data_IF_720237840248
#
_entry.id   IF_720237840248
#
_cell.length_a   1.000
_cell.length_b   1.000
_cell.length_c   1.000
_cell.angle_alpha   90.00
_cell.angle_beta   90.00
_cell.angle_gamma   90.00
#
_symmetry.space_group_name_H-M   'P 1'
#
loop_
_entity.id
_entity.type
_entity.pdbx_description
1 polymer ?
#
# COMPACT_ATOMS: atom_id res chain seq x y z
N UNK A 1 -27.60 -9.66 -26.01
CA UNK A 1 -28.13 -9.36 -24.37
C UNK A 1 -26.89 -8.81 -24.07
N UNK A 2 -27.10 -8.36 -23.09
CA UNK A 2 -25.68 -6.94 -22.34
C UNK A 2 -25.14 -7.11 -21.35
N UNK A 3 -23.97 -7.92 -21.67
CA UNK A 3 -22.67 -8.48 -20.34
C UNK A 3 -22.93 -7.57 -19.19
N UNK A 4 -23.19 -6.21 -19.71
CA UNK A 4 -23.68 -5.19 -18.41
C UNK A 4 -24.22 -4.79 -17.05
N UNK A 5 -25.33 -5.64 -16.92
CA UNK A 5 -26.36 -6.22 -15.71
C UNK A 5 -25.79 -6.58 -14.86
N UNK A 6 -24.77 -7.36 -14.35
CA UNK A 6 -24.23 -7.75 -13.59
C UNK A 6 -23.09 -7.07 -12.56
N UNK A 7 -22.77 -6.32 -12.90
CA UNK A 7 -21.80 -5.21 -11.68
C UNK A 7 -22.02 -4.42 -10.95
N UNK A 8 -23.79 -4.18 -10.51
CA UNK A 8 -24.04 -3.31 -9.32
C UNK A 8 -24.84 -3.69 -8.09
N UNK A 9 -24.47 -5.68 -8.32
CA UNK A 9 -25.01 -6.18 -6.71
C UNK A 9 -24.51 -6.40 -5.67
N UNK A 10 -23.11 -6.12 -5.95
CA UNK A 10 -22.63 -6.24 -4.68
C UNK A 10 -21.63 -4.79 -4.01
N UNK A 11 -21.83 -4.98 -3.03
CA UNK A 11 -21.60 -3.36 -1.80
C UNK A 11 -20.42 -3.98 -1.15
N UNK A 12 -19.48 -4.87 -1.70
CA UNK A 12 -18.06 -5.36 -0.79
C UNK A 12 -17.38 -4.65 -1.11
N UNK A 13 -16.24 -4.20 -0.12
CA UNK A 13 -14.83 -3.81 -0.73
C UNK A 13 -14.00 -4.57 -0.84
N UNK A 14 -13.59 -4.34 -2.28
CA UNK A 14 -12.84 -5.43 -3.76
C UNK A 14 -11.48 -5.72 -2.39
N UNK A 15 -11.38 -7.13 -2.70
CA UNK A 15 -9.82 -7.51 -1.81
C UNK A 15 -9.13 -8.19 -3.31
N UNK A 16 -7.96 -8.38 -3.03
CA UNK A 16 -6.86 -8.90 -3.72
C UNK A 16 -6.98 -10.09 -3.77
N UNK A 17 -7.55 -10.85 -3.62
CA UNK A 17 -8.00 -13.00 -3.35
C UNK A 17 -9.42 -12.40 -4.31
N UNK A 18 -10.00 -11.49 -3.84
CA UNK A 18 -11.73 -11.59 -4.69
C UNK A 18 -11.53 -11.58 -6.39
N UNK A 19 -10.59 -10.23 -6.78
CA UNK A 19 -10.49 -9.99 -7.97
C UNK A 19 -9.60 -9.48 -8.35
N UNK A 20 -8.28 -10.67 -8.58
CA UNK A 20 -6.72 -10.47 -9.00
C UNK A 20 -6.25 -9.55 -10.30
N UNK A 21 -7.60 -9.61 -11.00
CA UNK A 21 -7.22 -9.17 -12.67
C UNK A 21 -7.03 -7.59 -12.59
N UNK A 22 -7.83 -6.66 -11.14
CA UNK A 22 -8.29 -5.33 -11.56
C UNK A 22 -7.31 -4.60 -10.61
N UNK A 23 -6.44 -5.63 -10.04
CA UNK A 23 -4.84 -4.82 -9.13
C UNK A 23 -3.90 -4.70 -9.49
N UNK A 24 -3.10 -3.25 -9.49
CA UNK A 24 -2.02 -3.17 -10.50
C UNK A 24 -1.54 -3.77 -9.15
N UNK A 25 0.38 -3.50 -9.55
CA UNK A 25 1.38 -3.55 -8.76
C UNK A 25 2.42 -2.93 -9.08
N UNK A 26 3.14 -2.84 -8.35
CA UNK A 26 4.85 -2.21 -8.14
C UNK A 26 5.49 -2.94 -6.89
N UNK A 27 6.82 -3.81 -7.30
CA UNK A 27 7.67 -4.14 -6.55
C UNK A 27 8.04 -3.08 -5.51
N UNK A 28 7.64 -3.34 -4.32
CA UNK A 28 8.12 -2.79 -3.08
C UNK A 28 8.11 -3.71 -2.39
N UNK A 29 8.90 -3.98 -0.78
CA UNK A 29 9.51 -4.97 0.37
C UNK A 29 8.98 -4.34 0.98
N UNK A 30 8.39 -5.04 1.81
CA UNK A 30 8.01 -4.65 3.30
C UNK A 30 9.11 -3.68 4.40
N UNK A 31 10.54 -3.97 3.99
CA UNK A 31 11.59 -2.83 4.77
C UNK A 31 11.41 -1.49 4.17
N UNK A 32 10.67 -1.68 2.95
CA UNK A 32 10.56 0.16 2.97
C UNK A 32 9.03 0.47 2.31
N UNK A 33 7.95 -0.20 2.68
CA UNK A 33 7.04 0.29 3.15
C UNK A 33 6.22 -0.60 3.76
N UNK A 34 5.52 -0.43 5.09
CA UNK A 34 4.71 -1.00 5.50
C UNK A 34 3.25 -0.22 5.93
N UNK A 35 2.47 -0.37 5.12
CA UNK A 35 1.20 0.25 5.05
C UNK A 35 -0.07 0.63 6.22
N UNK A 36 0.01 -0.81 6.91
CA UNK A 36 -0.09 -0.69 8.69
C UNK A 36 0.18 0.29 9.56
N UNK A 37 1.87 0.36 9.17
CA UNK A 37 2.24 1.39 10.26
C UNK A 37 2.17 2.72 9.33
N UNK A 38 2.41 2.86 8.29
CA UNK A 38 2.51 4.39 7.71
C UNK A 38 0.84 5.07 7.98
N UNK A 39 0.50 4.14 7.37
CA UNK A 39 -1.09 4.59 7.34
C UNK A 39 -2.15 4.81 8.36
N UNK A 40 -1.62 4.15 9.70
CA UNK A 40 -2.46 4.15 10.61
C UNK A 40 -1.52 5.23 11.68
N UNK A 41 -0.38 5.54 11.30
CA UNK A 41 0.80 6.45 11.82
C UNK A 41 0.33 8.48 12.45
N UNK A 42 -1.17 8.42 11.72
CA UNK A 42 -1.60 9.89 11.59
C UNK A 42 -0.47 10.71 10.72
N UNK A 43 0.01 10.53 10.08
CA UNK A 43 0.64 11.48 9.03
C UNK A 43 -0.22 11.69 7.97
N UNK A 44 -1.27 10.92 7.75
CA UNK A 44 -2.28 11.34 6.85
C UNK A 44 -4.05 10.28 7.17
N UNK A 45 -4.66 11.32 7.50
CA UNK A 45 -6.11 10.56 8.35
C UNK A 45 -6.92 10.04 7.22
N UNK A 46 -6.86 10.51 5.89
CA UNK A 46 -7.55 9.68 4.58
C UNK A 46 -7.76 8.23 4.34
N UNK A 47 -7.13 7.89 5.00
CA UNK A 47 -6.67 6.02 4.78
C UNK A 47 -7.39 5.36 6.23
N UNK A 48 -8.38 4.27 5.76
CA UNK A 48 -9.08 3.81 6.72
C UNK A 48 -9.30 2.46 6.51
N UNK A 49 -8.60 1.24 7.45
CA UNK A 49 -8.78 -0.11 6.78
C UNK A 49 -10.36 -0.71 6.92
N UNK A 50 -10.32 -1.16 5.50
CA UNK A 50 -11.86 -1.64 5.45
C UNK A 50 -12.14 -2.99 5.37
N UNK A 51 -10.84 -3.37 4.90
CA UNK A 51 -10.56 -5.12 5.36
C UNK A 51 -9.60 -5.27 5.81
N UNK A 52 -9.09 -6.77 6.12
CA UNK A 52 -8.21 -6.96 6.37
C UNK A 52 -6.59 -6.76 5.93
N UNK A 53 -5.95 -5.65 6.02
CA UNK A 53 -4.47 -5.59 5.36
C UNK A 53 -5.36 -4.67 3.94
N UNK A 54 -6.43 -4.13 4.07
CA UNK A 54 -6.81 -3.56 2.71
C UNK A 54 -7.12 -2.18 2.81
N UNK A 55 -6.66 -1.06 2.76
CA UNK A 55 -6.73 0.36 3.39
C UNK A 55 -7.29 1.14 1.80
N UNK A 56 -8.35 1.75 2.27
CA UNK A 56 -8.92 2.40 1.34
C UNK A 56 -8.94 3.99 1.29
N UNK A 57 -8.80 4.88 1.33
CA UNK A 57 -8.42 5.75 0.85
C UNK A 57 -8.54 7.09 -0.41
N UNK A 58 -8.28 8.82 -0.02
CA UNK A 58 -7.97 9.45 -1.41
C UNK A 58 -6.68 9.69 -1.32
N UNK A 59 -6.43 9.54 -2.90
CA UNK A 59 -5.19 9.94 -2.77
C UNK A 59 -5.12 10.27 -4.49
N UNK A 60 -4.66 11.56 -4.69
CA UNK A 60 -4.33 12.48 -6.58
C UNK A 60 -6.36 13.08 -6.72
N UNK A 61 -7.08 13.22 -5.94
CA UNK A 61 -8.35 13.52 -5.76
C UNK A 61 -9.27 12.28 -6.34
N UNK A 62 -8.70 10.99 -5.85
CA UNK A 62 -9.58 9.68 -6.45
C UNK A 62 -9.54 8.77 -5.39
N UNK A 63 -10.12 7.96 -5.41
CA UNK A 63 -10.60 7.01 -4.12
C UNK A 63 -9.36 5.82 -4.60
N UNK A 64 -8.49 4.98 -3.60
CA UNK A 64 -8.08 4.09 -3.96
C UNK A 64 -8.15 3.40 -2.56
N UNK A 65 -7.93 1.81 -3.19
CA UNK A 65 -7.77 0.85 -2.39
C UNK A 65 -6.42 -0.16 -2.29
N UNK A 66 -5.60 -0.02 -1.09
CA UNK A 66 -4.05 -0.37 -1.10
C UNK A 66 -3.64 -1.62 -0.40
N UNK A 67 -3.44 -2.40 -0.45
CA UNK A 67 -2.80 -3.80 0.15
C UNK A 67 -1.71 -4.48 0.05
N UNK A 68 -0.73 -4.92 0.42
CA UNK A 68 0.48 -5.55 0.23
C UNK A 68 1.07 -6.74 0.44
N UNK A 69 1.57 -7.42 -0.25
CA UNK A 69 2.14 -9.15 0.09
C UNK A 69 3.47 -8.57 1.09
N UNK A 70 4.47 -9.23 0.33
CA UNK A 70 6.20 -9.29 1.13
C UNK A 70 6.94 -8.41 0.39
N UNK A 71 6.98 -8.79 -1.05
CA UNK A 71 7.25 -8.08 -2.27
C UNK A 71 6.90 -7.21 -2.75
N UNK A 72 5.39 -6.72 -2.85
CA UNK A 72 5.18 -5.75 -3.78
C UNK A 72 3.69 -5.39 -3.02
N UNK A 73 3.42 -4.09 -3.80
CA UNK A 73 2.15 -3.03 -3.16
C UNK A 73 1.29 -2.87 -4.26
N UNK A 74 -0.12 -2.96 -4.19
CA UNK A 74 -1.07 -3.25 -5.12
C UNK A 74 -1.88 -2.23 -4.97
N UNK A 75 -3.03 -2.29 -5.82
CA UNK A 75 -3.76 -0.91 -5.86
C UNK A 75 -4.81 -1.33 -6.29
N UNK A 76 -6.07 -0.59 -6.14
CA UNK A 76 -7.04 -0.67 -6.75
C UNK A 76 -8.20 0.62 -7.06
N UNK A 77 -8.87 1.20 -8.03
CA UNK A 77 -9.36 1.94 -8.20
C UNK A 77 -11.03 2.14 -8.59
N UNK A 78 -11.38 0.89 -8.29
CA UNK A 78 -12.79 0.09 -8.94
C UNK A 78 -12.93 0.36 -10.14
N UNK A 79 -12.19 0.80 -11.02
CA UNK A 79 -11.74 0.87 -12.66
C UNK A 79 -11.29 -0.51 -13.28
N UNK A 80 -12.16 -0.97 -14.58
CA UNK A 80 -10.85 -2.37 -15.05
C UNK A 80 -10.60 -1.66 -16.20
N UNK A 81 -9.50 -1.75 -15.94
CA UNK A 81 -8.05 -1.82 -16.86
C UNK A 81 -7.02 -1.76 -16.21
N UNK A 82 -5.64 -1.67 -17.35
CA UNK A 82 -4.10 -1.65 -17.02
C UNK A 82 -4.02 -0.10 -16.14
N UNK A 83 -3.21 -0.29 -15.21
CA UNK A 83 -2.71 0.75 -14.25
C UNK A 83 -1.90 1.52 -15.37
N UNK A 84 -2.43 2.74 -15.67
CA UNK A 84 -1.28 3.77 -15.94
C UNK A 84 -0.27 4.66 -15.70
N UNK A 85 0.19 5.16 -16.42
CA UNK A 85 2.02 5.46 -16.16
C UNK A 85 1.45 6.55 -14.80
N UNK A 86 0.43 7.38 -15.08
CA UNK A 86 0.21 8.79 -13.83
C UNK A 86 -0.16 7.92 -12.58
N UNK A 87 -1.22 6.86 -12.52
CA UNK A 87 -1.11 6.53 -10.82
C UNK A 87 -0.10 5.64 -10.43
N UNK A 88 0.88 4.76 -11.07
CA UNK A 88 1.96 4.26 -10.97
C UNK A 88 3.05 5.38 -10.38
N UNK A 89 3.05 6.37 -11.16
CA UNK A 89 3.61 8.25 -10.55
C UNK A 89 2.93 8.29 -9.02
N UNK A 90 1.44 8.73 -9.31
CA UNK A 90 1.08 9.41 -8.05
C UNK A 90 1.05 8.37 -6.80
N UNK A 91 0.91 6.90 -6.92
CA UNK A 91 1.61 5.86 -5.97
C UNK A 91 3.03 6.17 -5.36
N UNK A 92 3.87 6.51 -6.05
CA UNK A 92 5.45 6.45 -6.11
C UNK A 92 5.93 7.26 -5.17
N UNK A 93 5.55 8.60 -5.70
CA UNK A 93 5.27 10.22 -5.42
C UNK A 93 4.79 10.36 -3.95
N UNK A 94 3.92 9.76 -3.44
CA UNK A 94 2.90 9.98 -2.51
C UNK A 94 3.59 9.02 -1.05
N UNK A 95 4.35 7.99 -1.43
CA UNK A 95 5.35 7.32 -0.49
C UNK A 95 6.31 7.29 -0.60
N UNK A 96 7.14 8.37 -1.51
CA UNK A 96 8.61 8.72 -1.67
C UNK A 96 9.54 7.04 -2.49
N UNK A 97 8.63 6.38 -2.75
CA UNK A 97 9.51 5.43 -3.04
C UNK A 97 10.62 5.30 -3.47
N UNK A 98 11.12 6.64 -4.22
CA UNK A 98 12.25 6.33 -4.85
C UNK A 98 13.82 6.95 -3.89
N UNK A 99 13.16 7.22 -2.64
CA UNK A 99 14.25 7.29 -1.64
C UNK A 99 14.35 5.82 -0.64
N UNK A 100 15.37 5.25 -1.04
CA UNK A 100 15.38 4.01 0.04
C UNK A 100 15.40 4.21 1.07
N UNK A 101 14.73 3.70 2.19
CA UNK A 101 14.49 3.19 3.53
C UNK A 101 15.78 2.78 4.04
N UNK A 102 16.54 1.35 3.56
CA UNK A 102 17.23 0.95 3.87
C UNK A 102 18.18 1.46 4.78
N UNK A 103 19.21 2.19 4.08
CA UNK A 103 20.41 3.26 3.71
C UNK A 103 19.97 4.01 5.51
N UNK A 104 19.15 4.69 5.01
CA UNK A 104 18.14 5.74 6.02
C UNK A 104 18.42 5.47 7.46
N UNK A 105 17.97 4.22 7.89
CA UNK A 105 17.73 3.40 8.91
C UNK A 105 19.24 3.05 9.42
N UNK A 106 19.87 2.28 8.70
CA UNK A 106 21.30 1.95 8.88
C UNK A 106 22.35 2.80 9.21
N UNK A 107 22.04 4.38 8.55
CA UNK A 107 22.53 5.09 9.07
C UNK A 107 21.89 5.99 10.54
N UNK A 108 20.64 5.74 10.57
CA UNK A 108 19.97 6.47 12.13
C UNK A 108 20.53 5.51 13.01
N UNK A 109 20.43 4.06 12.57
CA UNK A 109 20.81 3.01 13.78
C UNK A 109 22.56 3.19 14.12
N UNK A 110 23.07 3.82 12.96
CA UNK A 110 24.51 3.85 13.90
C UNK A 110 24.98 5.18 14.35
N UNK A 111 23.81 5.99 14.30
CA UNK A 111 24.47 7.39 15.49
C UNK A 111 23.46 7.11 17.02
N UNK A 112 22.42 6.34 16.57
CA UNK A 112 21.46 6.58 18.10
C UNK A 112 21.25 4.95 18.20
N UNK A 113 21.82 4.36 19.55
CA UNK A 113 21.19 3.39 20.12
C UNK A 113 19.92 3.24 20.04
N UNK A 114 19.15 4.25 20.46
CA UNK A 114 17.24 4.00 20.75
C UNK A 114 16.94 3.63 19.87
N UNK A 115 17.33 4.68 18.73
CA UNK A 115 16.56 4.11 17.38
C UNK A 115 16.77 2.62 16.96
N UNK A 116 18.05 2.18 16.99
CA UNK A 116 18.59 1.15 16.72
C UNK A 116 17.81 0.31 17.17
N UNK A 117 18.26 0.28 18.72
CA UNK A 117 16.15 -0.88 19.15
C UNK A 117 15.13 -0.97 18.44
N UNK A 118 14.24 0.82 18.23
CA UNK A 118 13.21 0.45 18.04
C UNK A 118 13.06 -0.11 16.43
N UNK A 119 14.07 0.48 16.11
CA UNK A 119 13.79 0.40 13.96
C UNK A 119 13.99 -1.88 13.97
N UNK A 120 14.00 -2.28 14.84
CA UNK A 120 14.54 -3.54 14.73
C UNK A 120 12.82 -4.13 15.53
N UNK A 121 12.11 -3.42 15.96
CA UNK A 121 10.76 -3.81 16.22
C UNK A 121 9.60 -3.58 15.07
N UNK A 122 10.36 -2.11 14.18
CA UNK A 122 9.22 -1.61 13.34
C UNK A 122 9.89 -1.87 12.01
N UNK A 123 10.98 -3.00 11.62
CA UNK A 123 11.18 -3.42 10.65
C UNK A 123 10.51 -5.10 10.23
N UNK A 124 9.16 -4.92 9.85
CA UNK A 124 8.70 -5.95 8.82
C UNK A 124 9.12 -7.79 9.86
N UNK A 125 8.64 -7.88 11.42
CA UNK A 125 8.83 -8.71 11.83
C UNK A 125 8.08 -10.14 11.13
N UNK A 126 8.67 -11.04 10.85
CA UNK A 126 8.88 -12.30 10.58
C UNK A 126 9.05 -13.66 11.87
N UNK A 127 8.97 -13.78 12.79
CA UNK A 127 9.09 -14.93 13.50
C UNK A 127 8.99 -15.92 12.25
N UNK A 128 9.77 -17.01 11.93
CA UNK A 128 9.70 -18.31 11.57
C UNK A 128 10.16 -18.90 12.59
#
# INVERSE_FOLDING_TARGET
MSVVSLLLGSMGHRTLASFPALWASIPCPRSELRLDLVLASGQSFRWREQSPAHWSGVLADQVWTLTQTEEHLYWDKGRVGRPTLEELKAVQQYFQLDVSLAPLYHHWSSVDPHFKEVAQKFKGEYRA
#
